data_IF_857551830276
#
_entry.id   IF_857551830276
#
_cell.length_a   1.000
_cell.length_b   1.000
_cell.length_c   1.000
_cell.angle_alpha   90.00
_cell.angle_beta   90.00
_cell.angle_gamma   90.00
#
_symmetry.space_group_name_H-M   'P 1'
#
loop_
_entity.id
_entity.type
_entity.pdbx_description
1 polymer ?
#
# COMPACT_ATOMS: atom_id res chain seq x y z
N UNK A 1 -35.50 -15.52 38.83
CA UNK A 1 -34.61 -16.34 38.37
C UNK A 1 -34.84 -17.63 38.55
N UNK A 2 -36.08 -18.70 37.26
CA UNK A 2 -36.35 -19.68 37.90
C UNK A 2 -35.45 -21.15 37.07
N UNK A 3 -34.91 -20.38 36.05
CA UNK A 3 -34.52 -21.44 35.24
C UNK A 3 -33.07 -21.37 35.23
N UNK A 4 -32.54 -20.08 36.00
CA UNK A 4 -31.26 -19.85 36.71
C UNK A 4 -29.89 -19.63 35.46
N UNK A 5 -30.84 -18.71 33.77
CA UNK A 5 -30.09 -17.96 33.45
C UNK A 5 -29.25 -16.62 33.84
N UNK A 6 -30.02 -16.28 34.92
CA UNK A 6 -29.30 -15.03 35.62
C UNK A 6 -30.12 -14.02 35.42
N UNK A 7 -31.00 -13.87 34.44
CA UNK A 7 -32.49 -13.03 34.78
C UNK A 7 -33.74 -13.38 35.69
N UNK A 8 -34.22 -12.35 36.13
CA UNK A 8 -35.20 -12.57 36.84
C UNK A 8 -36.92 -12.38 36.24
N UNK A 9 -37.15 -13.78 36.94
CA UNK A 9 -38.83 -13.90 36.08
C UNK A 9 -39.45 -12.90 36.23
N UNK A 10 -39.35 -11.64 36.81
CA UNK A 10 -40.08 -10.60 36.58
C UNK A 10 -39.42 -9.37 35.91
N UNK A 11 -38.23 -9.62 35.23
CA UNK A 11 -37.57 -9.00 34.21
C UNK A 11 -37.82 -9.94 32.62
N UNK A 12 -37.85 -11.10 32.82
CA UNK A 12 -37.86 -11.74 31.82
C UNK A 12 -39.66 -11.71 31.24
N UNK A 13 -40.73 -11.77 32.11
CA UNK A 13 -42.44 -11.76 31.87
C UNK A 13 -42.32 -10.04 31.73
N UNK A 14 -42.05 -9.05 32.32
CA UNK A 14 -42.04 -7.16 31.95
C UNK A 14 -41.60 -7.03 31.06
N UNK A 15 -40.19 -6.92 30.70
CA UNK A 15 -39.46 -5.93 30.16
C UNK A 15 -39.03 -6.66 28.80
N UNK A 16 -38.51 -8.13 29.21
CA UNK A 16 -37.99 -8.50 27.52
C UNK A 16 -38.78 -9.48 27.38
N UNK A 17 -40.00 -10.06 27.71
CA UNK A 17 -40.91 -10.84 27.09
C UNK A 17 -39.87 -12.00 27.06
N UNK A 18 -39.07 -12.90 27.41
CA UNK A 18 -38.61 -14.42 27.27
C UNK A 18 -39.38 -14.85 28.06
N UNK A 19 -38.83 -16.22 28.00
CA UNK A 19 -39.55 -17.66 29.10
C UNK A 19 -38.79 -17.74 29.93
N UNK A 20 -39.13 -17.15 31.45
CA UNK A 20 -38.62 -17.39 32.60
C UNK A 20 -38.68 -18.64 33.25
N UNK A 21 -38.89 -19.98 32.32
CA UNK A 21 -38.94 -21.24 32.58
C UNK A 21 -37.67 -22.16 32.02
N UNK A 22 -37.32 -21.28 31.10
CA UNK A 22 -36.33 -21.49 29.75
C UNK A 22 -35.26 -20.68 29.57
N UNK A 23 -34.08 -21.53 29.95
CA UNK A 23 -33.00 -20.21 29.89
C UNK A 23 -32.39 -20.04 28.71
N UNK A 24 -33.23 -20.20 27.67
CA UNK A 24 -32.69 -19.87 26.30
C UNK A 24 -33.95 -20.19 25.17
N UNK A 25 -34.82 -18.86 25.31
CA UNK A 25 -36.07 -18.56 24.60
C UNK A 25 -36.42 -18.89 23.14
N UNK A 26 -34.91 -18.81 22.57
CA UNK A 26 -35.36 -18.97 20.60
C UNK A 26 -35.00 -20.48 20.59
N UNK A 27 -33.97 -21.19 21.43
CA UNK A 27 -33.56 -22.35 21.28
C UNK A 27 -32.14 -22.33 20.62
N UNK A 28 -31.80 -20.97 20.25
CA UNK A 28 -30.24 -20.84 19.57
C UNK A 28 -29.01 -21.46 20.34
N UNK A 29 -28.70 -21.42 21.45
CA UNK A 29 -28.13 -22.36 22.30
C UNK A 29 -27.27 -21.59 23.34
N UNK A 30 -27.33 -19.83 23.42
CA UNK A 30 -27.18 -18.66 23.87
C UNK A 30 -28.20 -18.42 24.80
N UNK A 31 -28.10 -18.07 26.60
CA UNK A 31 -29.24 -18.09 27.05
C UNK A 31 -29.44 -16.37 27.00
N UNK A 32 -30.60 -16.11 27.61
CA UNK A 32 -31.51 -14.87 27.24
C UNK A 32 -30.55 -13.83 27.88
N UNK A 33 -30.15 -14.17 29.72
CA UNK A 33 -29.07 -12.81 29.71
C UNK A 33 -28.19 -13.21 28.71
N UNK A 34 -27.05 -13.61 28.48
CA UNK A 34 -26.00 -13.90 27.62
C UNK A 34 -26.43 -13.17 26.18
N UNK A 35 -27.29 -13.63 25.78
CA UNK A 35 -27.59 -12.49 24.61
C UNK A 35 -27.76 -11.12 24.67
N UNK A 36 -29.30 -10.91 25.90
CA UNK A 36 -28.92 -9.44 26.21
C UNK A 36 -27.53 -8.77 26.68
N UNK A 37 -26.56 -9.53 27.45
CA UNK A 37 -25.77 -8.74 28.60
C UNK A 37 -24.59 -8.99 27.45
N UNK A 38 -24.21 -9.62 26.89
CA UNK A 38 -22.78 -10.03 26.29
C UNK A 38 -23.18 -9.67 24.50
N UNK A 39 -23.48 -10.33 24.16
CA UNK A 39 -23.47 -10.29 22.50
C UNK A 39 -24.83 -9.43 21.97
N UNK A 40 -25.96 -8.43 22.93
CA UNK A 40 -26.53 -7.55 22.32
C UNK A 40 -28.16 -8.11 21.16
N UNK A 41 -27.85 -9.71 21.21
CA UNK A 41 -28.56 -9.47 20.60
C UNK A 41 -30.14 -10.15 20.68
N UNK A 42 -31.18 -10.05 20.03
CA UNK A 42 -32.83 -10.27 20.50
C UNK A 42 -33.28 -11.89 21.25
N UNK A 43 -33.14 -12.35 22.47
CA UNK A 43 -33.39 -13.04 22.94
C UNK A 43 -34.83 -13.86 22.79
N UNK A 44 -35.20 -13.78 21.36
CA UNK A 44 -36.71 -13.76 21.37
C UNK A 44 -36.72 -14.78 19.76
N UNK A 45 -35.03 -14.09 18.93
CA UNK A 45 -35.19 -14.04 17.92
C UNK A 45 -33.59 -15.01 17.40
N UNK A 46 -33.74 -16.39 17.38
CA UNK A 46 -32.73 -17.24 16.73
C UNK A 46 -31.79 -16.85 16.33
N UNK A 47 -32.01 -15.98 15.18
CA UNK A 47 -31.15 -15.26 14.78
C UNK A 47 -31.42 -13.96 13.79
N UNK A 48 -30.44 -12.96 15.01
CA UNK A 48 -30.98 -11.93 14.83
C UNK A 48 -30.78 -10.79 14.08
N UNK A 49 -29.72 -11.66 12.94
CA UNK A 49 -29.34 -10.14 12.20
C UNK A 49 -30.22 -10.53 10.71
N UNK A 50 -30.51 -11.84 10.35
CA UNK A 50 -31.53 -12.67 9.62
C UNK A 50 -30.34 -13.36 8.14
N UNK A 51 -28.99 -13.41 8.73
CA UNK A 51 -28.75 -14.02 7.27
C UNK A 51 -28.36 -15.40 6.95
N UNK A 52 -29.30 -16.45 8.43
CA UNK A 52 -29.82 -17.34 8.27
C UNK A 52 -28.78 -18.67 8.80
N UNK A 53 -27.59 -18.10 9.67
CA UNK A 53 -26.91 -18.05 10.62
C UNK A 53 -27.51 -17.76 11.55
N UNK A 54 -27.72 -18.98 12.53
CA UNK A 54 -28.12 -18.16 13.73
C UNK A 54 -27.12 -17.81 15.19
N UNK A 55 -27.70 -17.42 16.45
CA UNK A 55 -26.95 -16.40 16.96
C UNK A 55 -26.02 -17.06 17.68
N UNK A 56 -26.40 -17.90 18.30
CA UNK A 56 -25.46 -18.90 18.75
C UNK A 56 -24.54 -19.93 18.17
N UNK A 57 -24.72 -19.88 17.38
CA UNK A 57 -24.17 -20.55 16.33
C UNK A 57 -22.93 -19.68 15.51
N UNK A 58 -22.83 -18.95 15.45
CA UNK A 58 -22.27 -17.60 14.59
C UNK A 58 -21.16 -17.12 15.67
N UNK A 59 -21.65 -17.54 17.50
CA UNK A 59 -20.30 -17.33 18.02
C UNK A 59 -20.08 -17.98 18.80
N UNK A 60 -20.58 -19.46 18.72
CA UNK A 60 -19.62 -20.68 19.32
C UNK A 60 -18.67 -21.16 18.35
N UNK A 61 -19.30 -21.50 17.18
CA UNK A 61 -18.92 -22.23 16.05
C UNK A 61 -18.02 -21.61 15.08
N UNK A 62 -18.29 -20.41 14.69
CA UNK A 62 -17.80 -19.32 13.74
C UNK A 62 -17.02 -18.29 13.53
N UNK A 63 -17.24 -17.89 15.06
CA UNK A 63 -16.50 -16.61 15.73
C UNK A 63 -16.92 -15.23 15.05
N UNK A 64 -18.33 -15.36 14.12
CA UNK A 64 -18.89 -14.06 13.28
C UNK A 64 -19.53 -13.29 14.50
N UNK A 65 -19.85 -12.35 14.05
CA UNK A 65 -21.04 -11.04 15.15
C UNK A 65 -22.60 -11.10 14.70
N UNK A 66 -23.36 -11.76 15.15
CA UNK A 66 -24.61 -12.08 15.52
C UNK A 66 -25.69 -10.91 15.11
N UNK A 67 -24.49 -9.34 14.83
CA UNK A 67 -25.83 -8.54 14.75
C UNK A 67 -25.49 -7.82 13.30
N UNK A 68 -24.61 -8.40 12.21
CA UNK A 68 -24.53 -8.24 11.32
C UNK A 68 -23.70 -9.58 9.98
N UNK A 69 -25.17 -9.25 9.73
CA UNK A 69 -25.01 -10.84 8.69
C UNK A 69 -23.58 -10.74 7.39
N UNK A 70 -22.65 -10.25 7.37
CA UNK A 70 -21.71 -9.85 6.59
C UNK A 70 -20.68 -9.73 8.05
N UNK A 71 -19.91 -10.07 8.78
CA UNK A 71 -19.08 -10.05 9.56
C UNK A 71 -17.94 -9.03 9.10
N UNK A 72 -17.53 -9.64 7.82
CA UNK A 72 -16.05 -8.92 7.64
C UNK A 72 -16.40 -8.07 6.70
N UNK A 73 -17.95 -7.62 6.05
CA UNK A 73 -18.31 -6.48 5.41
C UNK A 73 -17.41 -6.41 3.90
N UNK A 74 -17.41 -7.90 3.14
CA UNK A 74 -16.96 -8.03 1.91
C UNK A 74 -17.86 -7.77 0.95
N UNK A 75 -19.36 -8.33 1.50
CA UNK A 75 -20.52 -8.45 0.57
C UNK A 75 -21.01 -9.60 0.86
N UNK A 76 -20.16 -10.46 1.07
CA UNK A 76 -21.07 -12.04 1.47
C UNK A 76 -21.20 -12.15 2.31
N UNK A 77 -22.50 -12.96 3.07
CA UNK A 77 -23.23 -12.83 4.10
C UNK A 77 -22.18 -14.49 4.84
N UNK A 78 -22.33 -14.30 6.20
CA UNK A 78 -21.65 -15.28 6.55
C UNK A 78 -21.94 -16.72 6.63
N UNK A 79 -23.46 -16.49 6.78
CA UNK A 79 -23.87 -18.67 6.41
C UNK A 79 -23.66 -18.75 5.24
N UNK A 80 -22.97 -17.83 3.97
CA UNK A 80 -22.90 -18.38 2.64
C UNK A 80 -21.48 -19.13 2.39
N UNK A 81 -20.59 -18.04 3.17
CA UNK A 81 -19.46 -18.21 3.60
C UNK A 81 -18.91 -19.66 4.11
N UNK A 82 -19.75 -20.14 5.60
CA UNK A 82 -19.79 -21.27 6.10
C UNK A 82 -20.23 -21.98 5.01
N UNK A 83 -21.13 -22.15 4.82
CA UNK A 83 -21.99 -23.11 3.50
C UNK A 83 -20.70 -23.00 1.95
N UNK A 84 -20.14 -22.39 1.65
CA UNK A 84 -19.02 -22.61 1.30
C UNK A 84 -17.58 -22.88 1.48
N UNK A 85 -16.97 -23.05 2.56
CA UNK A 85 -16.33 -23.28 3.19
C UNK A 85 -15.19 -22.87 3.44
N UNK A 86 -15.55 -21.23 3.05
CA UNK A 86 -14.39 -19.74 3.28
C UNK A 86 -14.58 -19.58 4.87
N UNK A 87 -13.52 -18.39 5.06
CA UNK A 87 -14.04 -17.48 6.43
C UNK A 87 -14.73 -16.41 6.44
N UNK A 88 -15.66 -16.34 7.01
CA UNK A 88 -16.56 -15.38 6.86
C UNK A 88 -15.82 -14.33 7.87
N UNK A 89 -14.57 -14.23 8.47
CA UNK A 89 -13.93 -13.39 8.91
C UNK A 89 -12.96 -12.74 7.92
N UNK A 90 -12.55 -12.83 6.83
CA UNK A 90 -11.65 -13.10 6.38
C UNK A 90 -12.45 -11.71 4.93
N UNK A 91 -12.32 -10.72 5.02
CA UNK A 91 -12.58 -9.79 3.89
C UNK A 91 -11.98 -10.26 2.45
N UNK A 92 -11.19 -10.90 2.29
CA UNK A 92 -10.03 -11.00 1.13
C UNK A 92 -10.89 -12.33 0.58
N UNK A 93 -11.28 -13.13 1.22
CA UNK A 93 -11.76 -14.67 0.71
C UNK A 93 -13.34 -14.23 0.53
N UNK A 94 -13.72 -14.72 -0.93
CA UNK A 94 -14.77 -14.65 -1.37
C UNK A 94 -15.41 -16.30 -1.70
N UNK A 95 -16.51 -16.70 -1.61
CA UNK A 95 -17.36 -18.00 -1.83
C UNK A 95 -18.00 -17.98 -2.86
N UNK A 96 -16.88 -19.29 -3.60
CA UNK A 96 -16.66 -19.20 -5.10
C UNK A 96 -18.52 -19.66 -5.94
N UNK A 97 -19.25 -19.63 -5.02
CA UNK A 97 -20.79 -19.95 -5.49
C UNK A 97 -21.64 -18.89 -5.53
N UNK A 98 -21.69 -17.75 -5.02
CA UNK A 98 -22.63 -16.24 -5.25
C UNK A 98 -21.73 -15.78 -6.06
N UNK A 99 -22.09 -16.48 -7.78
CA UNK A 99 -22.24 -15.38 -9.12
C UNK A 99 -23.90 -14.50 -8.83
N UNK A 100 -23.64 -13.67 -7.65
CA UNK A 100 -25.23 -13.21 -7.40
C UNK A 100 -24.81 -11.47 -8.55
N UNK A 101 -25.45 -11.58 -9.68
CA UNK A 101 -25.63 -10.35 -10.75
C UNK A 101 -25.84 -9.36 -10.26
N UNK A 102 -26.90 -9.61 -8.97
CA UNK A 102 -26.63 -7.87 -8.05
C UNK A 102 -25.68 -7.42 -7.17
N UNK A 103 -24.80 -8.21 -6.69
CA UNK A 103 -23.58 -7.79 -5.77
C UNK A 103 -22.70 -8.22 -6.06
N UNK A 104 -22.13 -7.08 -7.82
CA UNK A 104 -20.66 -7.52 -8.69
C UNK A 104 -19.50 -7.30 -7.25
N UNK A 105 -18.49 -7.73 -7.76
CA UNK A 105 -17.04 -8.04 -7.20
C UNK A 105 -16.84 -6.24 -7.37
N UNK A 106 -15.79 -5.79 -5.96
CA UNK A 106 -15.36 -4.67 -5.74
C UNK A 106 -14.30 -4.60 -7.26
N UNK A 107 -13.61 -3.92 -7.53
CA UNK A 107 -12.40 -3.52 -8.16
C UNK A 107 -11.33 -4.47 -7.64
N UNK A 108 -10.24 -5.05 -8.30
CA UNK A 108 -9.37 -6.15 -7.62
C UNK A 108 -8.25 -5.08 -8.66
N UNK A 109 -6.89 -5.04 -7.91
CA UNK A 109 -5.60 -4.84 -8.70
C UNK A 109 -5.02 -6.12 -8.77
N UNK A 110 -4.97 -6.43 -9.95
CA UNK A 110 -3.99 -7.90 -10.72
C UNK A 110 -2.50 -7.40 -10.39
N UNK A 111 -1.97 -6.04 -11.19
CA UNK A 111 -0.52 -5.78 -11.22
C UNK A 111 -0.18 -4.35 -10.75
N UNK A 112 0.07 -4.39 -9.55
CA UNK A 112 0.10 -2.55 -9.08
C UNK A 112 1.09 -1.74 -9.93
N UNK A 113 1.10 -0.22 -10.27
CA UNK A 113 2.10 0.28 -10.73
C UNK A 113 3.13 0.40 -9.88
N UNK A 114 4.49 0.41 -10.77
CA UNK A 114 5.85 0.35 -10.14
C UNK A 114 6.32 1.68 -10.32
N UNK A 115 7.54 2.34 -9.38
CA UNK A 115 8.38 3.49 -9.52
C UNK A 115 9.28 3.79 -10.80
N UNK A 116 8.72 5.06 -11.27
CA UNK A 116 9.17 5.73 -12.53
C UNK A 116 10.58 6.16 -12.66
N UNK A 117 11.30 6.33 -13.08
CA UNK A 117 12.20 7.04 -13.14
C UNK A 117 12.65 7.54 -14.61
N UNK A 118 12.69 8.96 -15.42
CA UNK A 118 12.63 9.87 -16.40
C UNK A 118 13.63 10.78 -16.53
N UNK A 119 14.47 10.78 -17.38
CA UNK A 119 14.88 12.25 -17.79
C UNK A 119 14.26 13.47 -17.77
N UNK A 120 14.69 14.39 -17.60
CA UNK A 120 14.01 15.86 -17.56
C UNK A 120 13.75 16.08 -18.98
N UNK A 121 12.46 16.56 -18.99
CA UNK A 121 11.75 16.64 -20.40
C UNK A 121 11.31 15.25 -21.06
N UNK A 122 11.61 13.76 -20.66
CA UNK A 122 11.01 12.90 -20.89
C UNK A 122 9.38 12.40 -20.57
N UNK A 123 9.20 10.96 -20.53
CA UNK A 123 7.80 10.68 -20.40
C UNK A 123 8.00 9.55 -19.34
N UNK A 124 7.37 9.92 -18.03
CA UNK A 124 7.19 8.73 -17.17
C UNK A 124 5.40 7.95 -17.68
N UNK A 125 5.63 6.67 -17.82
CA UNK A 125 4.24 5.93 -17.53
C UNK A 125 4.11 5.17 -16.02
N UNK A 126 3.38 5.64 -15.31
CA UNK A 126 2.70 4.55 -14.63
C UNK A 126 1.40 3.49 -14.79
N UNK A 127 1.17 2.42 -14.89
CA UNK A 127 0.24 1.16 -15.26
C UNK A 127 -0.18 0.57 -14.19
N UNK A 128 -1.16 0.21 -14.03
CA UNK A 128 -2.07 -0.54 -13.43
C UNK A 128 -2.44 -1.51 -14.31
N UNK A 129 -3.32 -2.68 -13.75
CA UNK A 129 -3.61 -3.79 -14.12
C UNK A 129 -4.88 -3.58 -13.10
N UNK A 130 -6.06 -4.17 -13.50
CA UNK A 130 -7.45 -4.69 -12.41
C UNK A 130 -8.19 -4.49 -13.38
N UNK A 131 -9.27 -5.67 -12.61
CA UNK A 131 -10.39 -6.61 -12.68
C UNK A 131 -11.98 -6.38 -12.25
N UNK A 132 -12.96 -6.73 -12.58
CA UNK A 132 -14.25 -7.18 -11.92
C UNK A 132 -14.92 -5.36 -12.32
N UNK A 133 -15.50 -5.59 -13.25
CA UNK A 133 -16.85 -4.94 -13.58
C UNK A 133 -16.29 -3.56 -14.82
N UNK A 134 -16.88 -2.66 -14.97
CA UNK A 134 -16.72 -2.00 -15.34
C UNK A 134 -15.71 -0.81 -14.55
N UNK A 135 -14.74 -0.51 -15.02
CA UNK A 135 -13.53 0.46 -14.01
C UNK A 135 -13.70 1.94 -14.85
N UNK A 136 -13.15 2.71 -13.20
CA UNK A 136 -13.27 4.19 -13.35
C UNK A 136 -11.79 4.08 -12.78
N UNK A 137 -10.57 5.15 -13.61
CA UNK A 137 -9.41 5.18 -12.61
C UNK A 137 -9.85 6.19 -12.13
N UNK A 138 -8.84 6.86 -11.32
CA UNK A 138 -7.95 8.34 -10.62
C UNK A 138 -7.05 8.37 -10.43
N UNK A 139 -5.94 9.20 -10.95
CA UNK A 139 -4.35 9.19 -10.41
C UNK A 139 -4.54 10.32 -9.56
N UNK A 140 -3.96 10.28 -8.18
CA UNK A 140 -3.80 11.09 -7.26
C UNK A 140 -2.31 11.39 -7.34
N UNK A 141 -1.97 12.72 -7.01
CA UNK A 141 -0.08 13.17 -6.66
C UNK A 141 -0.26 13.43 -5.45
N UNK A 142 0.14 12.96 -4.22
CA UNK A 142 0.04 13.52 -3.11
C UNK A 142 1.06 14.68 -2.55
N UNK A 143 -0.40 15.31 -2.10
CA UNK A 143 -0.05 16.75 -1.72
C UNK A 143 -0.78 17.87 -2.95
N UNK A 144 -0.70 17.12 -4.29
CA UNK A 144 -1.64 17.89 -4.94
C UNK A 144 -2.87 17.71 -5.52
N UNK A 145 -3.21 16.36 -5.12
CA UNK A 145 -4.80 15.64 -5.60
C UNK A 145 -5.02 15.28 -6.85
N UNK A 146 -6.14 15.42 -7.54
CA UNK A 146 -6.12 14.49 -8.93
C UNK A 146 -5.52 15.12 -9.88
N UNK A 147 -4.43 14.46 -10.77
CA UNK A 147 -4.62 14.56 -11.70
C UNK A 147 -4.84 14.38 -13.21
N UNK A 148 -5.92 14.23 -13.79
CA UNK A 148 -6.91 14.36 -14.60
C UNK A 148 -6.44 13.15 -15.26
N UNK A 149 -6.04 11.99 -14.55
CA UNK A 149 -5.79 10.62 -15.81
C UNK A 149 -7.72 9.61 -14.92
N UNK A 150 -8.57 9.30 -16.02
CA UNK A 150 -9.31 8.07 -15.75
C UNK A 150 -9.18 7.15 -16.74
N UNK A 151 -7.80 6.65 -16.91
CA UNK A 151 -7.12 5.39 -17.26
C UNK A 151 -6.60 5.04 -16.42
N UNK A 152 -6.25 3.73 -16.94
CA UNK A 152 -5.50 2.45 -16.55
C UNK A 152 -4.02 2.92 -16.43
N UNK A 153 -3.84 4.11 -17.20
CA UNK A 153 -2.00 4.44 -17.65
C UNK A 153 -2.67 5.91 -16.75
N UNK A 154 -1.41 6.62 -16.40
CA UNK A 154 -0.87 7.53 -16.15
C UNK A 154 -0.02 8.12 -17.14
N UNK A 155 0.29 8.76 -18.25
CA UNK A 155 1.29 9.13 -18.68
C UNK A 155 1.33 10.82 -18.66
N UNK A 156 3.07 11.16 -18.09
CA UNK A 156 3.43 12.44 -17.88
C UNK A 156 4.54 12.56 -18.98
N UNK A 157 4.42 13.58 -19.70
CA UNK A 157 5.28 13.90 -21.03
C UNK A 157 5.78 15.69 -20.38
N UNK A 158 6.62 15.89 -20.78
CA UNK A 158 8.13 16.66 -20.72
C UNK A 158 8.17 16.51 -18.95
N UNK A 159 8.36 15.74 -18.45
CA UNK A 159 8.44 15.56 -17.47
C UNK A 159 9.63 16.88 -16.78
N UNK A 160 8.78 17.50 -15.56
CA UNK A 160 10.02 18.56 -14.89
C UNK A 160 10.02 18.13 -13.19
N UNK A 161 10.23 19.14 -12.88
CA UNK A 161 10.50 19.34 -11.28
C UNK A 161 9.09 19.19 -10.55
N UNK A 162 8.61 19.86 -10.89
CA UNK A 162 7.25 19.86 -10.58
C UNK A 162 6.02 18.69 -10.25
N UNK A 163 7.16 17.24 -11.48
CA UNK A 163 6.12 16.46 -11.41
C UNK A 163 6.68 15.58 -10.33
N UNK A 164 8.17 15.70 -9.64
CA UNK A 164 8.31 14.67 -8.84
C UNK A 164 7.79 14.40 -7.73
N UNK A 165 7.57 13.17 -6.71
CA UNK A 165 6.12 12.98 -5.90
C UNK A 165 6.05 11.50 -5.71
N UNK A 166 4.80 11.58 -5.08
CA UNK A 166 4.32 10.13 -4.64
C UNK A 166 3.06 10.34 -5.66
N UNK A 167 2.50 8.75 -5.76
CA UNK A 167 1.08 9.07 -6.50
C UNK A 167 0.52 7.85 -6.25
N UNK A 168 -0.94 7.54 -5.97
CA UNK A 168 -1.38 6.77 -6.08
C UNK A 168 -2.76 6.46 -7.26
N UNK A 169 -3.23 5.50 -7.64
CA UNK A 169 -4.13 5.60 -8.38
C UNK A 169 -5.60 4.98 -7.69
N UNK A 170 -6.85 5.38 -7.85
CA UNK A 170 -8.05 4.84 -7.19
C UNK A 170 -8.37 4.00 -8.53
N UNK A 171 -9.32 2.62 -7.83
CA UNK A 171 -9.56 1.64 -9.25
C UNK A 171 -11.33 1.85 -8.16
N UNK A 172 -12.12 1.98 -9.05
CA UNK A 172 -13.51 2.51 -8.71
C UNK A 172 -14.08 1.32 -9.60
N UNK A 173 -15.35 0.89 -9.07
CA UNK A 173 -16.54 0.37 -10.49
C UNK A 173 -17.83 0.84 -9.18
N UNK A 174 -18.93 -0.45 -9.23
CA UNK A 174 -20.44 0.36 -9.10
C UNK A 174 -20.45 -0.26 -7.53
N UNK A 175 -19.69 -1.12 -7.19
CA UNK A 175 -19.05 -1.75 -5.90
C UNK A 175 -18.61 -1.06 -4.94
N UNK A 176 -17.57 -0.33 -5.55
CA UNK A 176 -16.75 0.19 -4.88
C UNK A 176 -15.59 0.30 -5.27
N UNK A 177 -14.28 1.18 -4.37
CA UNK A 177 -13.64 1.77 -4.50
C UNK A 177 -12.10 1.31 -3.87
N UNK A 178 -10.87 1.12 -4.76
CA UNK A 178 -9.76 0.25 -4.00
C UNK A 178 -8.52 1.79 -4.40
N UNK A 179 -7.33 1.53 -3.08
CA UNK A 179 -6.56 2.21 -3.85
C UNK A 179 -5.16 1.36 -3.91
N UNK A 180 -4.21 1.62 -4.86
CA UNK A 180 -2.56 1.16 -5.30
C UNK A 180 -2.15 1.25 -4.46
N UNK A 181 -0.97 0.67 -4.38
CA UNK A 181 0.38 1.15 -3.37
C UNK A 181 0.49 2.35 -3.82
N UNK A 182 1.25 3.23 -3.08
CA UNK A 182 2.00 4.29 -3.65
C UNK A 182 3.60 4.30 -4.41
N UNK A 183 3.52 4.70 -5.34
CA UNK A 183 4.86 4.66 -6.10
C UNK A 183 5.60 5.97 -6.35
N UNK A 184 6.51 6.44 -6.80
CA UNK A 184 7.67 7.30 -6.61
C UNK A 184 8.00 7.59 -8.52
N UNK A 185 7.57 8.91 -8.48
CA UNK A 185 8.58 9.54 -9.88
C UNK A 185 10.06 10.00 -9.60
N UNK A 186 10.89 9.73 -9.98
CA UNK A 186 11.96 10.66 -9.95
C UNK A 186 12.92 11.40 -11.58
N UNK A 187 13.40 12.23 -11.03
CA UNK A 187 14.33 12.13 -12.19
C UNK A 187 15.70 11.47 -12.10
N UNK A 188 15.62 11.07 -13.22
CA UNK A 188 17.09 10.76 -13.69
C UNK A 188 18.04 12.10 -14.30
N UNK A 189 18.70 13.06 -13.68
CA UNK A 189 19.51 13.95 -14.17
C UNK A 189 20.56 13.12 -14.95
N UNK A 190 20.35 13.33 -16.21
CA UNK A 190 21.67 13.03 -17.08
C UNK A 190 22.45 14.38 -16.76
N UNK A 191 23.53 14.52 -16.56
CA UNK A 191 25.13 15.16 -16.28
C UNK A 191 24.57 15.36 -17.65
N UNK A 192 25.69 16.59 -18.15
CA UNK A 192 26.53 16.94 -19.20
C UNK A 192 27.55 15.69 -19.44
N UNK A 193 28.48 16.02 -20.32
CA UNK A 193 29.37 14.79 -20.33
C UNK A 193 30.45 15.02 -18.95
N UNK A 194 30.56 14.06 -18.39
CA UNK A 194 31.26 13.87 -17.10
C UNK A 194 32.76 15.35 -16.97
N UNK A 195 32.83 15.76 -16.23
CA UNK A 195 33.40 16.57 -15.79
C UNK A 195 34.31 16.42 -14.71
N UNK A 196 35.38 16.69 -14.20
CA UNK A 196 36.28 16.89 -13.29
C UNK A 196 37.00 18.04 -13.31
N UNK A 197 36.22 19.27 -12.38
CA UNK A 197 36.89 20.15 -11.88
C UNK A 197 37.98 20.48 -10.89
N UNK A 198 39.09 20.88 -10.98
CA UNK A 198 39.39 21.44 -9.98
C UNK A 198 39.06 22.79 -9.36
N UNK A 199 38.66 22.67 -7.78
CA UNK A 199 37.79 23.96 -7.27
C UNK A 199 38.73 24.32 -6.15
N UNK A 200 39.97 23.99 -5.90
CA UNK A 200 40.42 24.56 -4.90
C UNK A 200 41.86 24.02 -4.93
N UNK A 201 43.22 24.54 -4.65
CA UNK A 201 44.19 23.98 -4.47
C UNK A 201 44.93 25.12 -3.19
N UNK A 202 45.04 24.51 -1.94
CA UNK A 202 46.02 25.25 -0.86
C UNK A 202 47.14 24.24 -0.53
N UNK A 203 48.31 24.26 -0.63
CA UNK A 203 49.86 23.65 -0.54
C UNK A 203 49.79 22.40 -0.10
N UNK A 204 48.54 21.77 0.64
CA UNK A 204 48.82 20.33 1.00
C UNK A 204 47.42 19.55 0.66
N UNK A 205 46.24 20.61 -0.02
CA UNK A 205 44.81 20.41 -0.32
C UNK A 205 44.21 20.51 -1.61
N UNK A 206 43.61 19.38 -2.48
CA UNK A 206 43.10 19.66 -3.54
C UNK A 206 41.83 18.86 -3.34
N UNK A 207 41.31 20.15 -3.81
CA UNK A 207 39.37 20.16 -3.83
C UNK A 207 38.95 19.67 -5.27
N UNK A 208 38.46 18.39 -5.54
CA UNK A 208 37.98 17.94 -7.22
C UNK A 208 36.62 17.99 -7.10
N UNK A 209 35.48 18.98 -8.00
CA UNK A 209 33.97 18.61 -8.27
C UNK A 209 34.18 17.63 -9.42
N UNK A 210 33.54 16.04 -9.42
CA UNK A 210 33.06 15.73 -9.98
C UNK A 210 31.29 15.57 -10.67
N UNK A 211 31.20 15.96 -11.57
CA UNK A 211 29.73 16.17 -12.33
C UNK A 211 29.65 15.20 -13.36
N UNK A 212 28.61 13.87 -13.27
CA UNK A 212 28.92 12.74 -13.77
C UNK A 212 27.23 12.01 -13.52
N UNK A 213 26.84 11.30 -14.59
CA UNK A 213 25.22 10.79 -14.11
C UNK A 213 25.39 9.63 -13.11
N UNK A 214 24.09 9.96 -12.77
CA UNK A 214 23.84 8.54 -11.53
C UNK A 214 24.07 7.21 -12.21
N UNK A 215 24.01 6.79 -13.41
CA UNK A 215 23.46 6.06 -13.79
C UNK A 215 25.14 5.18 -13.67
N UNK A 216 26.07 5.55 -13.77
CA UNK A 216 27.60 5.11 -13.80
C UNK A 216 28.30 5.36 -12.50
N UNK A 217 29.54 4.68 -12.22
CA UNK A 217 30.34 5.16 -11.17
C UNK A 217 31.38 5.50 -11.90
N UNK A 218 32.19 6.72 -11.91
CA UNK A 218 33.38 7.16 -12.44
C UNK A 218 34.77 6.57 -11.61
N UNK A 219 35.66 6.06 -11.98
CA UNK A 219 37.20 6.46 -11.41
C UNK A 219 37.75 7.22 -11.58
N UNK A 220 38.27 7.66 -10.41
CA UNK A 220 39.31 9.03 -10.94
C UNK A 220 40.57 8.26 -10.28
N UNK A 221 41.57 8.83 -12.01
CA UNK A 221 42.85 8.22 -11.54
C UNK A 221 43.73 9.06 -11.71
N UNK A 222 44.73 8.75 -11.13
CA UNK A 222 45.72 10.06 -10.94
C UNK A 222 47.24 9.48 -12.02
N UNK A 223 48.15 10.59 -12.64
CA UNK A 223 49.32 9.86 -13.14
C UNK A 223 50.58 10.89 -12.59
N UNK A 224 51.66 10.88 -12.97
CA UNK A 224 53.00 11.66 -12.88
C UNK A 224 53.41 11.99 -13.81
N UNK A 225 53.25 11.12 -15.19
CA UNK A 225 53.88 10.83 -16.49
C UNK A 225 52.71 11.07 -17.41
N UNK A 226 51.82 10.94 -17.41
CA UNK A 226 50.45 10.46 -18.72
C UNK A 226 50.71 9.07 -19.19
N UNK A 227 51.67 8.77 -18.57
CA UNK A 227 51.74 6.73 -19.07
C UNK A 227 51.64 6.00 -18.20
N UNK A 228 51.39 6.18 -16.84
CA UNK A 228 51.18 5.27 -15.94
C UNK A 228 50.03 5.62 -14.88
N UNK A 229 48.49 5.00 -14.98
CA UNK A 229 47.48 5.53 -14.58
C UNK A 229 47.23 4.48 -13.30
N UNK A 230 47.05 5.13 -11.64
CA UNK A 230 46.85 5.04 -10.41
C UNK A 230 45.24 5.36 -10.32
N UNK A 231 44.24 4.24 -10.04
CA UNK A 231 42.93 4.42 -9.35
C UNK A 231 43.62 5.52 -8.09
N UNK A 232 42.82 7.06 -7.65
CA UNK A 232 42.81 7.46 -7.00
C UNK A 232 41.53 7.67 -5.78
N UNK A 233 40.53 7.61 -6.60
CA UNK A 233 39.30 7.57 -5.62
C UNK A 233 37.91 7.35 -6.76
N UNK A 234 37.02 6.64 -5.93
CA UNK A 234 35.71 6.45 -6.58
C UNK A 234 34.83 7.40 -6.58
N UNK A 235 34.28 7.88 -7.70
CA UNK A 235 33.19 9.12 -7.45
C UNK A 235 32.33 8.10 -6.54
N UNK A 236 31.93 8.89 -4.79
CA UNK A 236 31.20 7.50 -4.23
C UNK A 236 29.73 7.88 -3.69
N UNK A 237 29.21 6.76 -3.97
CA UNK A 237 27.99 6.31 -2.56
C UNK A 237 27.02 7.47 -2.17
N UNK A 238 26.55 8.67 -2.56
CA UNK A 238 25.16 9.25 -3.09
C UNK A 238 25.39 10.04 -4.14
N UNK A 239 24.47 10.21 -4.92
CA UNK A 239 24.48 11.42 -6.09
C UNK A 239 23.75 12.46 -5.13
N UNK A 240 23.82 13.52 -4.92
CA UNK A 240 22.87 14.98 -4.67
C UNK A 240 21.47 14.18 -5.81
N UNK A 241 20.36 15.07 -5.25
CA UNK A 241 19.20 14.98 -6.48
C UNK A 241 19.71 16.10 -7.31
N UNK A 242 21.34 16.40 -7.72
CA UNK A 242 21.72 17.45 -8.63
C UNK A 242 22.94 16.80 -9.38
N UNK A 243 23.03 15.79 -9.23
CA UNK A 243 24.05 14.60 -9.82
C UNK A 243 25.23 15.69 -9.97
N UNK A 244 25.73 16.02 -9.07
CA UNK A 244 27.16 16.51 -8.68
C UNK A 244 27.72 15.76 -7.43
N UNK A 245 28.73 15.59 -7.26
CA UNK A 245 29.58 14.81 -6.18
C UNK A 245 30.77 15.70 -5.88
N UNK A 246 31.20 15.90 -4.78
CA UNK A 246 32.84 16.89 -4.04
C UNK A 246 33.46 15.92 -3.31
N UNK A 247 34.66 15.74 -4.05
CA UNK A 247 35.64 15.07 -3.09
C UNK A 247 36.58 16.07 -2.38
N UNK A 248 36.92 15.82 -1.42
CA UNK A 248 38.06 16.31 -1.07
C UNK A 248 39.18 15.94 -0.55
N UNK A 249 40.74 15.94 -1.17
CA UNK A 249 41.40 15.16 -1.52
C UNK A 249 42.53 15.95 -0.51
N UNK A 250 43.33 14.75 0.25
CA UNK A 250 44.45 15.62 0.79
C UNK A 250 46.01 15.19 -0.12
N UNK A 251 46.43 15.34 -0.64
CA UNK A 251 47.83 15.02 -1.26
C UNK A 251 48.76 15.36 -1.00
N UNK A 252 49.83 14.87 -0.75
CA UNK A 252 51.25 14.85 -1.11
C UNK A 252 51.91 16.28 -1.52
N UNK A 253 52.95 17.09 -1.39
CA UNK A 253 53.58 17.97 -1.93
C UNK A 253 54.19 17.94 -3.66
N UNK A 254 53.91 16.63 -3.39
CA UNK A 254 54.56 15.80 -4.38
C UNK A 254 53.77 14.82 -5.41
N UNK A 255 52.70 14.65 -4.75
CA UNK A 255 51.42 14.57 -5.86
C UNK A 255 50.27 15.50 -6.39
N UNK A 256 51.03 16.54 -5.98
CA UNK A 256 50.06 17.75 -6.49
C UNK A 256 51.07 18.10 -7.95
N UNK A 257 51.42 17.78 -8.51
CA UNK A 257 52.62 17.89 -9.65
C UNK A 257 52.24 16.24 -10.70
N UNK A 258 50.84 16.25 -10.71
CA UNK A 258 50.60 14.91 -11.27
C UNK A 258 48.88 16.17 -12.44
N UNK A 259 48.49 14.58 -13.33
CA UNK A 259 47.68 14.61 -14.05
C UNK A 259 46.19 13.74 -13.12
N UNK A 260 45.00 14.30 -13.92
CA UNK A 260 44.32 13.87 -13.57
C UNK A 260 42.79 12.94 -14.09
N UNK A 261 42.46 11.72 -14.46
CA UNK A 261 41.35 11.64 -15.29
C UNK A 261 40.01 10.93 -14.60
N UNK A 262 39.06 11.20 -15.83
CA UNK A 262 38.22 10.24 -15.48
C UNK A 262 37.75 9.46 -16.52
N UNK A 263 37.56 8.22 -15.81
CA UNK A 263 37.29 7.06 -16.24
C UNK A 263 35.87 6.62 -16.43
N UNK A 264 34.98 6.10 -17.19
CA UNK A 264 34.20 5.09 -16.74
C UNK A 264 34.28 3.60 -16.82
#
# INVERSE_FOLDING_TARGET
>A
DTDQDGLSDGEEDNKYKTRALEPDTDGDGLTDSEELERHKTDPNVADTDGDGLGDGEEVEEHGTNPLLGDTDRDGSLDLIEVKAGTDPNNPFEYPATRYNPDIGERPAITVPPDDEKVILGGTALFKVEARNGTLSYRWIKLGEGAIGANQNVLRIDNVGHDDIGFYVVLVSNKFGTIYSKTVRLDLITKPGKPRLDIVFIDGKRITIEVTGDSLHTYEIQHSRDLKEWRPLAYNPLKTNDRGKTRLELNLSPESMHGFFRLTE
#
